data_IF_233053709058
#
_entry.id   IF_233053709058
#
_cell.length_a   1.000
_cell.length_b   1.000
_cell.length_c   1.000
_cell.angle_alpha   90.00
_cell.angle_beta   90.00
_cell.angle_gamma   90.00
#
_symmetry.space_group_name_H-M   'P 1'
#
loop_
_entity.id
_entity.type
_entity.pdbx_description
1 polymer ?
#
# COMPACT_ATOMS: atom_id res chain seq x y z
N UNK A 1 17.77 -12.73 -23.13
CA UNK A 1 19.04 -11.57 -22.22
C UNK A 1 18.62 -11.18 -20.50
N UNK A 2 20.08 -11.78 -20.21
CA UNK A 2 20.26 -11.88 -18.53
C UNK A 2 20.51 -10.66 -18.03
N UNK A 3 20.04 -9.37 -17.06
CA UNK A 3 19.80 -8.36 -16.52
C UNK A 3 20.87 -8.85 -15.13
N UNK A 4 21.80 -7.93 -15.20
CA UNK A 4 23.30 -7.80 -14.18
C UNK A 4 21.76 -7.35 -12.93
N UNK A 5 22.40 -7.72 -11.70
CA UNK A 5 22.37 -7.20 -10.51
C UNK A 5 21.40 -5.99 -10.10
N UNK A 6 22.60 -4.92 -10.59
CA UNK A 6 22.24 -3.78 -10.88
C UNK A 6 21.38 -3.06 -12.06
N UNK A 7 21.32 -4.05 -12.65
CA UNK A 7 19.88 -3.84 -14.07
C UNK A 7 18.76 -4.04 -13.36
N UNK A 8 18.82 -5.03 -12.94
CA UNK A 8 17.28 -6.22 -11.76
C UNK A 8 17.14 -4.74 -11.04
N UNK A 9 17.73 -4.00 -10.11
CA UNK A 9 17.65 -3.12 -8.95
C UNK A 9 17.12 -1.95 -9.70
N UNK A 10 17.15 -1.89 -10.81
CA UNK A 10 17.17 -0.71 -10.99
C UNK A 10 16.05 -0.70 -12.40
N UNK A 11 15.60 -2.21 -12.67
CA UNK A 11 14.05 -2.10 -12.88
C UNK A 11 13.22 -1.95 -12.16
N UNK A 12 13.30 -2.82 -11.10
CA UNK A 12 12.30 -2.45 -9.93
C UNK A 12 12.13 -1.29 -8.98
N UNK A 13 13.43 -0.50 -8.89
CA UNK A 13 12.85 0.65 -8.76
C UNK A 13 12.22 1.82 -9.57
N UNK A 14 12.26 1.42 -10.74
CA UNK A 14 11.01 2.20 -12.14
C UNK A 14 9.73 1.46 -11.84
N UNK A 15 9.86 0.00 -11.86
CA UNK A 15 8.60 -0.32 -11.39
C UNK A 15 7.81 0.26 -10.54
N UNK A 16 8.88 0.66 -9.11
CA UNK A 16 8.22 1.47 -7.51
C UNK A 16 7.86 2.13 -8.29
N UNK A 17 8.13 3.20 -8.55
CA UNK A 17 8.11 4.58 -9.07
C UNK A 17 7.05 4.91 -9.78
N UNK A 18 6.19 3.71 -11.02
CA UNK A 18 5.31 4.12 -11.34
C UNK A 18 4.10 3.34 -11.25
N UNK A 19 4.62 2.47 -9.85
CA UNK A 19 3.52 1.88 -9.38
C UNK A 19 1.91 2.75 -9.04
N UNK A 20 0.94 2.06 -10.02
CA UNK A 20 -0.20 2.45 -9.92
C UNK A 20 -1.42 1.35 -9.08
N UNK A 21 -2.55 1.77 -8.38
CA UNK A 21 -3.31 0.53 -8.71
C UNK A 21 -4.84 0.92 -9.17
N UNK A 22 -5.11 0.02 -9.78
CA UNK A 22 -6.32 -0.15 -10.80
C UNK A 22 -7.73 0.32 -9.63
N UNK A 23 -8.04 1.47 -10.69
CA UNK A 23 -9.48 2.16 -10.12
C UNK A 23 -10.57 1.36 -10.71
N UNK A 24 -11.66 0.09 -10.60
CA UNK A 24 -12.55 -0.52 -11.07
C UNK A 24 -13.41 0.94 -11.49
N UNK A 25 -14.79 0.67 -12.09
CA UNK A 25 -15.68 1.44 -12.49
C UNK A 25 -16.97 1.41 -11.08
N UNK A 26 -17.19 0.46 -10.41
CA UNK A 26 -17.54 0.35 -9.44
C UNK A 26 -16.79 -0.02 -7.84
N UNK A 27 -16.88 0.50 -6.98
CA UNK A 27 -16.47 -0.09 -5.72
C UNK A 27 -17.34 -1.24 -5.06
N UNK A 28 -16.49 -2.21 -4.45
CA UNK A 28 -17.38 -3.67 -4.77
C UNK A 28 -18.11 -3.58 -2.57
N UNK A 29 -17.63 -2.15 -2.06
CA UNK A 29 -18.19 -2.05 -0.47
C UNK A 29 -17.06 -2.47 0.37
N UNK A 30 -16.39 -2.98 -0.06
CA UNK A 30 -14.59 -3.79 1.11
C UNK A 30 -13.86 -2.79 1.04
N UNK A 31 -13.26 -2.70 2.03
CA UNK A 31 -12.43 -1.88 2.32
C UNK A 31 -11.00 -2.43 2.24
N UNK A 32 -9.78 -1.78 1.66
CA UNK A 32 -8.74 -2.62 2.03
C UNK A 32 -7.72 -1.97 3.13
N UNK A 33 -7.29 -2.85 4.19
CA UNK A 33 -6.61 -2.19 5.56
C UNK A 33 -5.49 -2.59 5.61
N UNK A 34 -3.62 -1.92 5.18
CA UNK A 34 -2.57 -2.01 5.35
C UNK A 34 -2.27 -2.01 6.87
N UNK A 35 -1.82 -2.97 7.76
CA UNK A 35 -1.29 -3.04 8.93
C UNK A 35 -0.19 -3.53 9.48
N UNK A 36 0.82 -2.79 9.88
CA UNK A 36 2.14 -2.96 10.10
C UNK A 36 2.54 -2.52 11.14
N UNK A 37 3.48 -3.31 11.54
CA UNK A 37 4.38 -3.21 12.89
C UNK A 37 5.40 -3.60 12.36
N UNK A 38 6.52 -2.38 12.30
CA UNK A 38 7.80 -2.54 11.77
C UNK A 38 8.91 -2.01 12.86
N UNK A 39 9.53 -3.31 13.53
CA UNK A 39 10.75 -3.05 14.42
C UNK A 39 11.47 -1.75 14.25
N UNK A 40 12.14 -1.10 15.36
CA UNK A 40 13.08 0.17 15.13
C UNK A 40 13.56 0.12 14.16
N UNK A 41 14.68 -0.86 14.37
CA UNK A 41 16.09 -0.73 13.18
C UNK A 41 15.67 -0.91 11.70
N UNK A 42 14.27 -0.52 11.30
CA UNK A 42 13.95 -0.79 9.91
C UNK A 42 12.84 0.90 10.10
N UNK A 43 13.09 1.34 11.02
CA UNK A 43 12.49 2.81 10.64
C UNK A 43 12.71 3.46 9.37
N UNK A 44 13.68 3.57 9.03
CA UNK A 44 13.54 3.99 7.41
C UNK A 44 12.73 3.39 6.49
N UNK A 45 12.70 2.06 6.35
CA UNK A 45 11.55 1.30 5.89
C UNK A 45 10.25 1.43 5.81
N UNK A 46 10.26 1.78 7.35
CA UNK A 46 8.67 2.22 8.02
C UNK A 46 8.04 3.34 7.55
N UNK A 47 8.87 4.62 7.42
CA UNK A 47 8.47 5.89 6.92
C UNK A 47 9.01 5.72 5.45
N UNK A 48 9.34 5.51 4.69
CA UNK A 48 8.95 4.95 3.47
C UNK A 48 7.83 4.13 2.66
N UNK A 49 7.21 3.30 3.84
CA UNK A 49 6.30 2.97 3.57
C UNK A 49 4.82 3.71 3.72
N UNK A 50 4.97 4.19 4.69
CA UNK A 50 4.14 5.28 5.22
C UNK A 50 3.85 6.32 3.57
N UNK A 51 5.30 7.04 3.61
CA UNK A 51 5.42 8.45 2.41
C UNK A 51 4.39 7.42 0.83
N UNK A 52 5.07 6.41 0.80
CA UNK A 52 4.24 5.40 -0.98
C UNK A 52 2.84 5.02 -0.61
N UNK A 53 2.24 4.74 1.00
CA UNK A 53 1.25 4.38 0.99
C UNK A 53 0.02 6.18 0.99
N UNK A 54 0.76 7.28 1.30
CA UNK A 54 0.28 8.29 0.92
C UNK A 54 0.60 8.85 -0.60
N UNK A 55 1.25 8.92 -1.32
CA UNK A 55 1.45 8.91 -2.53
C UNK A 55 0.57 8.29 -3.79
N UNK A 56 -0.09 7.20 -2.77
CA UNK A 56 -1.07 6.31 -3.36
C UNK A 56 -1.93 6.66 -3.40
N UNK A 57 -2.43 7.32 -2.37
CA UNK A 57 -4.00 8.06 -1.45
C UNK A 57 -4.58 7.22 -1.04
N UNK A 58 -3.88 6.38 -0.24
CA UNK A 58 -4.43 5.95 0.96
C UNK A 58 -4.78 6.87 2.19
N UNK A 59 -5.86 6.18 2.66
CA UNK A 59 -6.40 7.15 3.86
C UNK A 59 -5.34 6.54 5.04
N UNK A 60 -4.40 7.46 5.67
CA UNK A 60 -4.47 7.19 7.10
C UNK A 60 -5.41 6.81 8.19
N UNK A 61 -6.04 5.71 8.69
CA UNK A 61 -6.71 5.62 9.77
C UNK A 61 -5.62 5.47 11.61
N UNK A 62 -4.60 5.03 11.27
CA UNK A 62 -3.77 5.32 12.54
C UNK A 62 -2.31 5.25 12.17
N UNK A 63 -1.35 5.55 12.70
CA UNK A 63 0.50 5.38 12.55
C UNK A 63 0.51 4.54 11.50
N UNK A 64 -0.17 3.21 11.80
CA UNK A 64 0.54 1.67 11.37
C UNK A 64 -1.15 1.02 10.61
N UNK A 65 -2.22 1.72 10.44
CA UNK A 65 -3.32 1.39 9.93
C UNK A 65 -3.25 2.56 8.51
N UNK A 66 -3.69 1.89 7.35
CA UNK A 66 -3.97 2.28 6.23
C UNK A 66 -5.33 2.03 5.28
N UNK A 67 -5.77 2.95 4.73
CA UNK A 67 -7.83 1.95 4.17
C UNK A 67 -7.60 2.53 2.84
N UNK A 68 -7.78 1.79 1.80
CA UNK A 68 -7.78 1.95 0.40
C UNK A 68 -9.10 1.25 -0.05
N UNK A 69 -10.28 1.68 -0.79
CA UNK A 69 -11.37 0.61 -1.23
C UNK A 69 -11.46 -0.14 -2.53
N UNK A 70 -9.89 0.05 -2.97
CA UNK A 70 -9.80 -0.90 -4.07
C UNK A 70 -8.94 -2.04 -4.10
N UNK A 71 -9.14 -3.46 -4.65
CA UNK A 71 -8.34 -4.39 -4.34
C UNK A 71 -6.67 -3.75 -5.19
N UNK A 72 -5.93 -4.27 -4.13
CA UNK A 72 -4.50 -3.50 -4.02
C UNK A 72 -3.61 -4.59 -3.63
N UNK A 73 -3.84 -5.90 -3.24
CA UNK A 73 -2.92 -6.69 -2.93
C UNK A 73 -1.28 -7.05 -3.72
N UNK A 74 -2.08 -7.25 -4.66
CA UNK A 74 -0.35 -7.70 -5.64
C UNK A 74 0.50 -5.85 -5.59
N UNK A 75 -0.22 -4.93 -5.62
CA UNK A 75 1.11 -3.84 -5.24
C UNK A 75 1.37 -3.37 -4.18
N UNK A 76 0.73 -3.85 -2.85
CA UNK A 76 0.83 -4.00 -1.81
C UNK A 76 2.29 -4.76 -1.37
N UNK A 77 2.04 -5.91 -1.86
CA UNK A 77 3.24 -7.19 -1.68
C UNK A 77 4.47 -6.77 -2.86
N UNK A 78 4.07 -5.83 -3.64
CA UNK A 78 5.43 -5.68 -4.28
C UNK A 78 6.34 -4.26 -3.61
N UNK A 79 5.23 -3.12 -2.67
CA UNK A 79 5.32 -2.50 -2.30
C UNK A 79 6.40 -3.10 -0.49
N UNK A 80 5.90 -3.80 0.04
CA UNK A 80 6.55 -4.10 0.93
C UNK A 80 7.80 -4.87 1.10
N UNK A 81 7.62 -5.87 0.06
CA UNK A 81 9.14 -6.78 -0.80
C UNK A 81 10.33 -5.86 -1.30
N UNK A 82 9.71 -4.91 -1.53
CA UNK A 82 11.03 -3.84 -2.02
C UNK A 82 11.40 -3.25 -1.28
N UNK A 83 10.99 -3.19 0.18
CA UNK A 83 11.56 -2.64 1.28
C UNK A 83 12.00 -3.45 2.53
N UNK A 84 11.56 -4.64 2.08
CA UNK A 84 11.94 -5.84 2.68
C UNK A 84 11.36 -6.13 4.13
N UNK A 85 10.08 -5.61 3.93
CA UNK A 85 9.33 -5.59 5.49
C UNK A 85 8.14 -6.56 5.26
N UNK A 86 7.88 -7.41 3.97
CA UNK A 86 6.98 -8.67 4.02
C UNK A 86 6.29 -9.02 5.25
N UNK A 87 7.34 -9.27 6.34
CA UNK A 87 6.78 -10.45 7.40
C UNK A 87 6.24 -9.48 8.61
N UNK A 88 6.35 -7.85 8.10
CA UNK A 88 5.73 -6.97 9.41
C UNK A 88 4.21 -6.76 8.90
N UNK A 89 3.81 -6.74 7.68
CA UNK A 89 2.39 -5.77 7.00
C UNK A 89 1.85 -7.29 7.13
N UNK A 90 0.52 -7.05 7.01
CA UNK A 90 -0.96 -7.87 6.66
C UNK A 90 -2.13 -6.70 6.02
N UNK A 91 -2.60 -7.52 5.33
CA UNK A 91 -3.86 -6.87 4.15
C UNK A 91 -4.86 -7.09 5.07
N UNK A 92 -5.67 -6.64 5.32
CA UNK A 92 -7.41 -7.31 5.75
C UNK A 92 -8.07 -6.20 5.29
N UNK A 93 -9.64 -7.44 4.48
CA UNK A 93 -10.15 -6.48 3.84
C UNK A 93 -11.60 -7.42 4.22
N UNK A 94 -12.55 -5.94 4.31
CA UNK A 94 -14.04 -6.14 4.99
C UNK A 94 -14.25 -4.95 4.88
N UNK A 95 -15.54 -4.68 5.59
CA UNK A 95 -16.79 -3.87 5.57
C UNK A 95 -16.24 -2.98 6.91
N UNK A 96 -15.91 -1.44 7.09
CA UNK A 96 -15.78 -0.61 8.05
C UNK A 96 -16.91 0.00 8.88
N UNK A 97 -17.32 0.04 9.50
CA UNK A 97 -18.74 0.06 9.76
C UNK A 97 -18.90 2.04 10.70
N UNK A 98 -18.23 2.66 10.41
CA UNK A 98 -18.35 4.42 10.48
C UNK A 98 -17.51 4.72 9.52
N UNK A 99 -17.67 4.48 7.97
CA UNK A 99 -16.86 4.82 7.22
C UNK A 99 -16.95 6.32 6.35
N UNK A 100 -17.89 7.03 7.18
CA UNK A 100 -18.64 8.43 6.44
C UNK A 100 -17.37 9.08 5.71
N UNK A 101 -16.21 9.37 6.49
CA UNK A 101 -14.91 10.06 6.26
C UNK A 101 -13.88 9.39 5.43
N UNK A 102 -14.05 8.17 5.07
CA UNK A 102 -13.51 7.59 4.65
C UNK A 102 -14.03 7.86 3.20
N UNK A 103 -15.72 7.41 2.90
CA UNK A 103 -16.19 7.53 1.83
C UNK A 103 -16.12 9.07 0.93
N UNK A 104 -16.20 10.07 2.10
CA UNK A 104 -15.73 11.21 1.23
C UNK A 104 -14.23 11.89 0.68
N UNK A 105 -13.38 11.02 1.55
CA UNK A 105 -11.98 11.81 1.18
C UNK A 105 -11.89 10.38 -0.43
N UNK A 106 -12.64 9.57 -0.39
CA UNK A 106 -12.35 8.94 -1.84
C UNK A 106 -13.42 8.89 -2.66
N UNK A 107 -14.13 10.36 -2.41
CA UNK A 107 -15.51 10.85 -3.12
C UNK A 107 -16.72 9.28 -3.73
N UNK A 108 -16.61 8.23 -2.35
CA UNK A 108 -17.48 7.05 -2.45
C UNK A 108 -19.10 7.79 -1.77
N UNK A 109 -20.03 7.49 -2.40
CA UNK A 109 -21.15 7.82 -1.95
C UNK A 109 -22.08 6.44 -1.16
#
# INVERSE_FOLDING_TARGET
MELTERGKRKVEEMEFENLQIPKPEKWDGLWRIVLFDIPRKKNKARDALRQKLQLLGFYQLQESAWAFPYPCTKEIEFIVEFFSVYQYVHIVQGEVKKDAELRKHFHLL
#
